data_IF_994218412712
#
_entry.id   IF_994218412712
#
_cell.length_a   1.000
_cell.length_b   1.000
_cell.length_c   1.000
_cell.angle_alpha   90.00
_cell.angle_beta   90.00
_cell.angle_gamma   90.00
#
_symmetry.space_group_name_H-M   'P 1'
#
loop_
_entity.id
_entity.type
_entity.pdbx_description
1 polymer ?
#
# COMPACT_ATOMS: atom_id res chain seq x y z
N UNK A 1 1.09 -23.10 -42.32
CA UNK A 1 2.68 -22.87 -42.44
C UNK A 1 2.74 -24.47 -41.51
N UNK A 2 3.42 -25.23 -42.77
CA UNK A 2 2.98 -26.61 -42.57
C UNK A 2 4.12 -27.45 -41.58
N UNK A 3 3.75 -28.04 -40.91
CA UNK A 3 4.40 -28.56 -39.93
C UNK A 3 4.88 -29.67 -41.05
N UNK A 4 4.60 -30.36 -41.76
CA UNK A 4 5.67 -31.51 -42.86
C UNK A 4 6.00 -30.96 -44.02
N UNK A 5 6.27 -28.94 -44.05
CA UNK A 5 7.57 -28.48 -44.10
C UNK A 5 8.29 -28.83 -43.62
N UNK A 6 8.41 -28.60 -42.22
CA UNK A 6 9.43 -28.46 -40.88
C UNK A 6 10.03 -30.06 -40.84
N UNK A 7 9.09 -30.59 -40.74
CA UNK A 7 9.79 -32.48 -40.74
C UNK A 7 10.42 -32.64 -42.26
N UNK A 8 10.35 -31.95 -43.23
CA UNK A 8 10.99 -32.13 -44.44
C UNK A 8 12.27 -31.25 -44.73
N UNK A 9 12.37 -29.89 -44.07
CA UNK A 9 13.27 -29.64 -43.70
C UNK A 9 14.41 -30.11 -43.03
N UNK A 10 13.82 -30.83 -41.78
CA UNK A 10 14.58 -31.33 -40.79
C UNK A 10 15.68 -32.79 -41.60
N UNK A 11 14.55 -33.54 -42.39
CA UNK A 11 15.10 -34.77 -42.85
C UNK A 11 15.91 -34.40 -43.86
N UNK A 12 15.57 -33.13 -44.42
CA UNK A 12 16.91 -32.83 -45.86
C UNK A 12 18.18 -32.60 -44.97
N UNK A 13 18.27 -31.91 -43.80
CA UNK A 13 19.06 -31.30 -43.55
C UNK A 13 19.95 -32.37 -42.60
N UNK A 14 19.10 -33.67 -42.18
CA UNK A 14 20.01 -35.30 -41.66
C UNK A 14 20.46 -35.69 -42.40
N UNK A 15 20.11 -35.57 -44.10
CA UNK A 15 21.14 -36.17 -45.13
C UNK A 15 22.15 -35.40 -45.59
N UNK A 16 22.36 -34.10 -45.26
CA UNK A 16 22.81 -33.39 -45.84
C UNK A 16 23.94 -33.38 -44.39
N UNK A 17 23.85 -33.36 -43.47
CA UNK A 17 24.73 -33.46 -42.13
C UNK A 17 25.24 -35.15 -42.54
N UNK A 18 24.64 -36.02 -42.70
CA UNK A 18 25.69 -37.08 -42.78
C UNK A 18 26.88 -37.56 -44.15
N UNK A 19 26.69 -36.43 -45.04
CA UNK A 19 27.61 -36.12 -46.34
C UNK A 19 28.62 -35.35 -45.51
N UNK A 20 28.59 -34.50 -44.74
CA UNK A 20 29.15 -33.42 -44.34
C UNK A 20 29.37 -33.73 -43.09
N UNK A 21 29.54 -34.79 -42.64
CA UNK A 21 29.86 -35.37 -40.99
C UNK A 21 30.57 -34.06 -39.85
N UNK A 22 31.70 -33.55 -40.32
CA UNK A 22 32.42 -32.91 -39.93
C UNK A 22 31.69 -31.45 -39.61
N UNK A 23 30.99 -30.74 -40.89
CA UNK A 23 30.29 -29.57 -40.47
C UNK A 23 28.98 -29.82 -39.85
N UNK A 24 28.70 -30.44 -39.93
CA UNK A 24 27.82 -31.14 -38.81
C UNK A 24 28.04 -30.55 -37.25
N UNK A 25 28.96 -31.79 -36.96
CA UNK A 25 29.76 -31.14 -36.02
C UNK A 25 30.61 -29.96 -35.27
N UNK A 26 30.46 -29.69 -36.30
CA UNK A 26 31.30 -27.26 -36.23
C UNK A 26 30.09 -27.31 -35.79
N UNK A 27 28.69 -26.81 -36.59
CA UNK A 27 27.81 -25.97 -36.61
C UNK A 27 26.85 -26.50 -35.11
N UNK A 28 27.17 -27.79 -34.56
CA UNK A 28 26.27 -28.21 -33.44
C UNK A 28 27.28 -27.83 -31.50
N UNK A 29 28.72 -27.66 -32.14
CA UNK A 29 29.45 -27.06 -31.65
C UNK A 29 29.17 -25.56 -31.34
N UNK A 30 29.03 -24.74 -32.41
CA UNK A 30 28.91 -23.11 -32.35
C UNK A 30 27.40 -22.97 -31.53
N UNK A 31 26.39 -24.25 -31.96
CA UNK A 31 25.21 -24.04 -31.01
C UNK A 31 25.36 -23.92 -29.76
N UNK A 32 26.04 -24.90 -29.07
CA UNK A 32 26.75 -25.46 -27.83
C UNK A 32 26.90 -24.52 -27.56
N UNK A 33 28.37 -23.80 -28.12
CA UNK A 33 28.81 -22.43 -27.43
C UNK A 33 27.93 -21.31 -27.30
N UNK A 34 26.90 -21.06 -28.47
CA UNK A 34 26.57 -19.58 -28.71
C UNK A 34 25.49 -20.23 -27.19
N UNK A 35 24.95 -21.16 -26.67
CA UNK A 35 24.08 -21.13 -25.61
C UNK A 35 24.60 -21.24 -24.53
N UNK A 36 25.58 -22.17 -24.22
CA UNK A 36 26.45 -21.80 -23.45
C UNK A 36 27.06 -19.88 -22.77
N UNK A 37 26.90 -19.61 -24.35
CA UNK A 37 27.78 -17.88 -24.23
C UNK A 37 26.46 -16.86 -23.81
N UNK A 38 25.42 -17.77 -24.34
CA UNK A 38 23.98 -16.91 -23.59
C UNK A 38 23.40 -16.54 -22.87
N UNK A 39 23.85 -18.35 -22.05
CA UNK A 39 23.88 -18.92 -20.26
C UNK A 39 24.41 -18.29 -19.38
N UNK A 40 25.74 -17.67 -19.56
CA UNK A 40 26.36 -17.45 -18.87
C UNK A 40 25.99 -15.55 -18.95
N UNK A 41 25.57 -15.02 -19.76
CA UNK A 41 25.40 -13.54 -20.01
C UNK A 41 23.94 -13.38 -19.05
N UNK A 42 23.29 -14.31 -18.63
CA UNK A 42 22.18 -14.28 -18.13
C UNK A 42 22.38 -13.97 -16.64
N UNK A 43 21.97 -13.35 -16.00
CA UNK A 43 21.87 -12.58 -14.48
C UNK A 43 20.62 -13.28 -13.90
N UNK A 44 21.54 -13.49 -12.70
CA UNK A 44 20.80 -14.16 -11.65
C UNK A 44 20.25 -13.19 -10.95
N UNK A 45 19.03 -13.65 -10.66
CA UNK A 45 17.59 -12.80 -9.69
C UNK A 45 17.30 -13.70 -8.58
N UNK A 46 17.82 -12.51 -7.32
CA UNK A 46 17.63 -13.17 -6.31
C UNK A 46 16.02 -12.59 -5.97
N UNK A 47 15.23 -13.25 -5.22
CA UNK A 47 13.71 -12.95 -5.20
C UNK A 47 13.88 -12.88 -3.00
N UNK A 48 13.57 -12.24 -2.81
CA UNK A 48 13.09 -12.06 -1.37
C UNK A 48 11.42 -11.51 -1.29
N UNK A 49 10.91 -12.61 -0.44
CA UNK A 49 9.17 -12.58 -0.03
C UNK A 49 9.11 -12.76 1.19
N UNK A 50 8.45 -11.48 2.21
CA UNK A 50 7.85 -11.75 3.33
C UNK A 50 6.42 -12.01 3.49
N UNK A 51 5.40 -12.24 4.30
CA UNK A 51 4.41 -11.94 4.44
C UNK A 51 4.02 -11.59 6.05
N UNK A 52 2.88 -10.60 5.90
CA UNK A 52 2.79 -9.65 7.19
C UNK A 52 1.43 -10.07 7.38
N UNK A 53 1.31 -9.96 8.56
CA UNK A 53 -0.61 -10.10 9.24
C UNK A 53 -1.02 -9.02 9.51
N UNK A 54 -1.73 -8.63 9.16
CA UNK A 54 -2.51 -7.13 9.66
C UNK A 54 -3.68 -7.64 10.59
N UNK A 55 -3.12 -6.90 12.04
CA UNK A 55 -4.49 -7.32 13.01
C UNK A 55 -5.28 -6.10 13.02
N UNK A 56 -6.86 -6.70 12.54
CA UNK A 56 -7.69 -5.68 12.75
C UNK A 56 -8.14 -4.52 14.01
N UNK A 57 -7.49 -4.70 15.20
CA UNK A 57 -7.91 -3.78 16.08
C UNK A 57 -8.19 -2.49 15.51
N UNK A 58 -9.58 -2.40 15.15
CA UNK A 58 -10.32 -1.12 15.05
C UNK A 58 -11.08 -0.38 15.71
N UNK A 59 -9.76 0.24 16.70
CA UNK A 59 -10.96 0.56 18.46
C UNK A 59 -12.00 1.66 18.15
N UNK A 60 -11.10 2.75 16.67
CA UNK A 60 -11.79 3.62 16.49
C UNK A 60 -13.92 3.71 15.64
N UNK A 61 -13.41 2.98 14.68
CA UNK A 61 -14.71 2.30 14.04
C UNK A 61 -16.28 2.32 14.39
N UNK A 62 -16.05 1.18 15.88
CA UNK A 62 -17.43 1.64 16.91
C UNK A 62 -17.68 3.25 16.84
N UNK A 63 -17.07 4.19 17.16
CA UNK A 63 -17.14 5.44 17.47
C UNK A 63 -17.71 6.66 16.25
N UNK A 64 -17.31 6.02 15.40
CA UNK A 64 -17.81 6.52 14.19
C UNK A 64 -18.88 6.11 13.32
N UNK A 65 -19.39 4.80 13.52
CA UNK A 65 -20.80 3.78 13.24
C UNK A 65 -21.80 4.58 13.73
N UNK A 66 -22.10 5.50 12.59
CA UNK A 66 -23.36 6.29 13.04
C UNK A 66 -23.54 7.38 12.33
N UNK A 67 -22.67 7.88 10.93
CA UNK A 67 -22.69 9.38 10.52
C UNK A 67 -21.90 8.98 8.97
N UNK A 68 -21.18 8.06 8.38
CA UNK A 68 -20.96 7.57 7.73
C UNK A 68 -21.23 6.22 6.89
N UNK A 69 -21.66 5.77 5.50
CA UNK A 69 -22.08 4.80 5.33
C UNK A 69 -20.19 4.35 4.87
N UNK A 70 -19.98 3.07 5.88
CA UNK A 70 -18.47 2.52 5.56
C UNK A 70 -18.32 2.08 4.40
N UNK A 71 -17.62 1.99 3.65
CA UNK A 71 -16.65 2.09 2.30
C UNK A 71 -16.22 0.57 2.39
N UNK A 72 -16.87 -0.10 1.42
CA UNK A 72 -16.50 -1.66 1.19
C UNK A 72 -15.18 -1.99 1.19
N UNK A 73 -14.67 -3.19 0.92
CA UNK A 73 -13.36 -3.38 1.71
C UNK A 73 -12.43 -3.86 0.65
N UNK A 74 -12.79 -3.45 -0.65
CA UNK A 74 -11.55 -3.46 -1.98
C UNK A 74 -10.87 -2.42 -1.94
N UNK A 75 -10.91 -1.31 -1.21
CA UNK A 75 -9.85 -0.49 -1.42
C UNK A 75 -8.69 -1.00 -0.66
N UNK A 76 -8.76 -1.91 0.23
CA UNK A 76 -7.21 -2.11 1.29
C UNK A 76 -6.46 -2.58 1.01
N UNK A 77 -5.99 -2.65 0.06
CA UNK A 77 -4.91 -3.44 -0.41
C UNK A 77 -4.52 -2.14 -1.58
N UNK A 78 -5.06 -1.33 -1.88
CA UNK A 78 -4.68 0.12 -1.96
C UNK A 78 -3.70 0.68 -1.57
N UNK A 79 -4.23 1.10 -0.38
CA UNK A 79 -3.85 1.91 0.95
C UNK A 79 -2.80 1.26 1.30
N UNK A 80 -2.77 -0.01 1.86
CA UNK A 80 -1.40 -0.43 2.15
C UNK A 80 -0.17 -0.36 0.98
N UNK A 81 -0.69 -0.92 -0.23
CA UNK A 81 -0.23 -0.53 -1.59
C UNK A 81 0.47 0.81 -1.49
N UNK A 82 -0.42 2.09 -1.41
CA UNK A 82 0.66 3.33 -1.83
C UNK A 82 0.98 3.80 -0.42
N UNK A 83 0.59 3.21 0.93
CA UNK A 83 1.69 3.23 1.88
C UNK A 83 3.11 2.34 2.07
N UNK A 84 3.07 1.36 1.53
CA UNK A 84 4.30 0.75 1.61
C UNK A 84 5.34 1.46 0.27
N UNK A 85 5.01 1.47 -0.91
CA UNK A 85 5.59 2.65 -1.67
C UNK A 85 5.22 4.14 -2.13
N UNK A 86 5.13 4.60 -0.79
CA UNK A 86 5.00 6.14 -0.79
C UNK A 86 6.66 6.57 -0.38
N UNK A 87 6.59 7.61 -1.50
CA UNK A 87 8.15 8.04 -1.42
C UNK A 87 8.68 8.84 -0.14
N UNK A 88 7.93 8.79 0.82
CA UNK A 88 8.88 8.75 2.01
C UNK A 88 9.17 7.72 2.69
N UNK A 89 8.66 6.30 2.84
CA UNK A 89 9.10 5.35 2.74
C UNK A 89 10.28 4.65 2.07
N UNK A 90 10.43 4.81 0.70
CA UNK A 90 11.45 4.51 -0.02
C UNK A 90 12.34 5.60 -0.22
N UNK A 91 12.31 6.60 0.02
CA UNK A 91 13.29 7.63 0.14
C UNK A 91 14.28 6.89 1.29
N UNK A 92 13.42 6.45 2.30
CA UNK A 92 14.62 6.01 3.76
C UNK A 92 15.11 4.97 3.23
N UNK A 93 14.79 4.12 2.90
CA UNK A 93 15.45 2.76 2.75
C UNK A 93 16.55 3.78 1.56
N UNK A 94 16.30 4.01 0.28
CA UNK A 94 17.61 4.74 -0.36
C UNK A 94 18.74 5.31 0.60
N UNK A 95 17.88 5.53 1.36
CA UNK A 95 18.98 6.94 2.17
C UNK A 95 20.15 5.79 3.14
N UNK A 96 19.09 4.90 3.74
CA UNK A 96 19.57 4.05 4.95
C UNK A 96 20.30 2.91 4.56
N UNK A 97 20.09 2.45 3.39
CA UNK A 97 20.73 1.48 2.54
C UNK A 97 22.10 2.12 1.69
N UNK A 98 22.75 1.94 1.85
CA UNK A 98 24.07 2.66 1.10
C UNK A 98 23.90 2.57 -0.50
N UNK A 99 22.56 2.33 -1.12
CA UNK A 99 22.61 2.20 -2.60
C UNK A 99 22.89 3.05 -3.52
N UNK A 100 23.19 4.90 -2.87
CA UNK A 100 24.21 5.09 -3.54
C UNK A 100 25.32 5.28 -3.51
N UNK A 101 26.19 4.62 -2.94
CA UNK A 101 27.67 4.17 -3.15
C UNK A 101 28.52 5.79 -2.71
N UNK A 102 27.54 6.60 -1.36
CA UNK A 102 28.20 7.51 -0.98
C UNK A 102 28.06 8.65 -1.87
N UNK A 103 26.78 8.83 -3.12
CA UNK A 103 26.78 10.00 -3.77
C UNK A 103 25.41 10.48 -3.33
N UNK A 104 25.70 11.75 -2.77
CA UNK A 104 24.18 12.47 -2.98
C UNK A 104 23.79 13.12 -4.23
N UNK A 105 23.15 12.30 -5.27
CA UNK A 105 22.80 13.31 -5.97
C UNK A 105 21.20 13.09 -6.26
N UNK A 106 20.29 14.30 -5.85
CA UNK A 106 19.15 14.17 -5.60
C UNK A 106 18.42 13.48 -7.06
N UNK A 107 18.70 13.56 -8.33
CA UNK A 107 18.70 13.16 -9.52
C UNK A 107 18.76 11.30 -9.31
N UNK A 108 19.53 11.51 -9.30
CA UNK A 108 19.81 9.70 -9.01
C UNK A 108 18.81 9.03 -7.71
N UNK A 109 18.59 10.04 -6.71
CA UNK A 109 17.57 9.50 -5.64
C UNK A 109 16.49 8.90 -6.06
N UNK A 110 16.20 10.10 -6.78
CA UNK A 110 14.61 9.48 -7.39
C UNK A 110 14.47 8.48 -8.62
N UNK A 111 15.62 8.36 -9.60
CA UNK A 111 15.60 7.63 -10.02
C UNK A 111 15.62 6.28 -9.19
N UNK A 112 16.25 5.89 -8.47
CA UNK A 112 16.29 4.71 -7.55
C UNK A 112 14.95 4.60 -6.75
N UNK A 113 14.66 5.54 -6.59
CA UNK A 113 13.26 5.44 -5.41
C UNK A 113 12.31 5.24 -6.18
N UNK A 114 12.04 5.64 -7.70
CA UNK A 114 11.39 5.08 -9.04
C UNK A 114 11.61 3.65 -9.30
N UNK A 115 12.75 3.47 -9.47
CA UNK A 115 13.14 1.83 -9.86
C UNK A 115 12.80 0.96 -8.94
N UNK A 116 12.89 1.05 -7.38
CA UNK A 116 12.72 0.25 -6.66
C UNK A 116 10.55 0.45 -6.64
N UNK A 117 10.25 1.41 -6.28
CA UNK A 117 8.56 1.18 -6.62
C UNK A 117 7.91 0.36 -7.86
N UNK A 118 9.02 0.18 -9.31
CA UNK A 118 8.06 -0.41 -10.37
C UNK A 118 8.58 -2.29 -9.78
N UNK A 119 9.99 -2.37 -8.98
CA UNK A 119 10.19 -3.62 -9.17
C UNK A 119 9.79 -3.91 -7.81
N UNK A 120 9.31 -3.50 -6.20
CA UNK A 120 8.56 -4.05 -5.33
C UNK A 120 7.24 -4.30 -6.00
N UNK A 121 6.67 -5.68 -5.29
CA UNK A 121 5.90 -6.46 -5.69
C UNK A 121 4.95 -6.77 -4.29
N UNK A 122 3.81 -5.64 -4.05
CA UNK A 122 2.78 -6.13 -3.47
C UNK A 122 1.39 -6.74 -3.46
N UNK A 123 0.92 -7.65 -2.96
CA UNK A 123 0.19 -8.65 -3.03
C UNK A 123 -0.60 -9.19 -1.81
N UNK A 124 -2.21 -9.38 -2.18
CA UNK A 124 -2.89 -9.62 -1.17
C UNK A 124 -3.07 -11.36 -0.98
N UNK A 125 -2.27 -12.25 -0.17
CA UNK A 125 -2.14 -13.72 0.16
C UNK A 125 -3.85 -14.40 0.73
N UNK A 126 -4.42 -13.20 1.35
CA UNK A 126 -5.91 -13.62 1.96
C UNK A 126 -6.26 -12.37 2.76
N UNK A 127 -7.80 -12.24 3.58
CA UNK A 127 -8.03 -11.02 4.18
C UNK A 127 -7.28 -10.35 4.76
N UNK A 128 -6.02 -11.07 5.57
CA UNK A 128 -5.59 -10.53 6.57
C UNK A 128 -3.77 -10.61 6.59
N UNK A 129 -3.26 -11.41 5.60
CA UNK A 129 -2.09 -11.56 5.02
C UNK A 129 -1.90 -10.79 4.06
N UNK A 130 -0.36 -9.64 3.63
CA UNK A 130 -0.05 -9.33 2.97
C UNK A 130 1.48 -9.41 2.55
N UNK A 131 1.57 -10.16 1.59
CA UNK A 131 2.63 -10.54 0.85
C UNK A 131 3.63 -9.32 0.20
N UNK A 132 4.88 -9.01 0.62
CA UNK A 132 5.52 -8.24 -0.23
C UNK A 132 7.03 -9.21 -0.82
N UNK A 133 7.18 -8.91 -1.96
CA UNK A 133 8.26 -9.11 -2.72
C UNK A 133 9.13 -8.55 -3.58
N UNK A 134 10.04 -8.46 -3.61
CA UNK A 134 11.49 -8.03 -4.47
C UNK A 134 12.58 -8.72 -4.64
N UNK A 135 13.44 -8.39 -6.04
CA UNK A 135 14.25 -9.34 -6.34
C UNK A 135 15.44 -8.10 -7.33
N UNK A 136 16.50 -8.35 -6.63
CA UNK A 136 17.72 -7.70 -7.37
C UNK A 136 18.87 -8.99 -7.53
N UNK A 137 19.60 -8.01 -8.29
CA UNK A 137 20.76 -9.08 -8.73
C UNK A 137 22.03 -9.53 -7.60
N UNK A 138 22.07 -8.57 -6.43
CA UNK A 138 22.20 -8.75 -5.11
C UNK A 138 21.67 -9.31 -3.69
N UNK A 139 21.61 -10.57 -3.45
CA UNK A 139 21.00 -11.05 -2.36
C UNK A 139 21.10 -10.52 -1.01
N UNK A 140 22.00 -10.01 -1.08
CA UNK A 140 22.13 -8.67 -0.04
C UNK A 140 21.66 -7.48 0.29
N UNK A 141 21.28 -7.24 -1.22
CA UNK A 141 20.61 -6.06 -1.50
C UNK A 141 19.09 -6.16 -1.16
N UNK A 142 18.45 -6.90 -1.33
CA UNK A 142 17.42 -7.88 -1.92
C UNK A 142 16.78 -7.83 -0.40
N UNK A 143 17.54 -8.64 0.26
CA UNK A 143 17.27 -8.55 2.09
C UNK A 143 16.84 -7.70 2.94
N UNK A 144 18.05 -6.82 2.41
CA UNK A 144 18.25 -5.83 3.48
C UNK A 144 16.89 -4.79 3.26
N UNK A 145 16.97 -4.45 1.67
CA UNK A 145 15.62 -3.59 0.80
C UNK A 145 14.27 -4.23 1.82
N UNK A 146 13.94 -5.45 1.56
CA UNK A 146 12.48 -6.02 2.28
C UNK A 146 12.44 -5.68 3.90
N UNK A 147 13.51 -6.04 4.35
CA UNK A 147 13.79 -6.16 5.68
C UNK A 147 13.02 -4.58 6.55
N UNK A 148 13.60 -3.73 5.72
CA UNK A 148 13.74 -2.41 6.39
C UNK A 148 12.49 -1.56 5.51
N UNK A 149 11.74 -2.02 4.24
CA UNK A 149 10.55 -1.95 3.87
C UNK A 149 9.79 -2.23 4.51
N UNK A 150 9.76 -3.34 5.02
CA UNK A 150 8.77 -3.94 6.48
C UNK A 150 8.59 -3.45 7.47
N UNK A 151 9.94 -3.16 8.18
CA UNK A 151 9.90 -2.13 9.43
C UNK A 151 9.59 -0.71 9.50
N UNK A 152 10.13 0.27 8.26
CA UNK A 152 9.72 1.31 8.18
C UNK A 152 7.64 1.11 7.93
N UNK A 153 7.50 0.05 7.31
CA UNK A 153 6.04 0.52 7.00
C UNK A 153 5.26 0.00 8.58
N UNK A 154 5.82 -0.66 9.26
CA UNK A 154 5.58 -1.29 10.68
C UNK A 154 5.00 -0.05 11.31
N UNK A 155 6.64 0.73 11.58
CA UNK A 155 6.46 1.98 12.16
C UNK A 155 5.58 3.09 11.48
N UNK A 156 5.91 3.12 10.37
CA UNK A 156 4.64 4.02 10.14
C UNK A 156 3.66 4.13 10.42
N UNK A 157 2.67 2.55 9.98
CA UNK A 157 1.62 1.97 10.44
C UNK A 157 0.94 2.38 12.17
N UNK A 158 2.25 1.94 12.72
CA UNK A 158 1.68 2.55 14.41
C UNK A 158 1.54 3.62 14.39
N UNK A 159 2.26 4.87 14.04
CA UNK A 159 2.67 6.36 14.05
C UNK A 159 1.18 6.94 13.71
N UNK A 160 0.91 6.41 12.25
CA UNK A 160 -0.71 6.99 11.65
C UNK A 160 -1.79 6.41 12.47
N UNK A 161 -1.88 5.00 12.91
CA UNK A 161 -3.06 4.96 14.00
C UNK A 161 -2.78 5.77 15.39
N UNK A 162 -1.72 6.16 16.10
CA UNK A 162 -1.63 6.83 16.86
C UNK A 162 -2.59 8.42 16.75
N UNK A 163 -1.66 8.94 15.76
CA UNK A 163 -2.01 9.80 15.15
C UNK A 163 -3.49 10.00 14.79
N UNK A 164 -4.26 9.33 14.14
CA UNK A 164 -5.79 9.25 13.60
C UNK A 164 -6.40 9.45 15.57
N UNK A 165 -5.57 8.45 15.97
CA UNK A 165 -6.59 8.41 17.52
C UNK A 165 -6.59 9.93 18.14
N UNK A 166 -5.21 10.36 17.93
CA UNK A 166 -5.09 11.92 19.37
C UNK A 166 -5.98 12.46 17.98
N UNK A 167 -6.49 12.58 16.86
CA UNK A 167 -6.91 13.58 15.94
C UNK A 167 -8.54 13.36 16.72
N UNK A 168 -9.09 12.21 16.38
CA UNK A 168 -10.40 11.78 16.62
C UNK A 168 -10.73 12.43 18.35
N UNK A 169 -9.98 11.80 19.29
CA UNK A 169 -10.08 12.69 20.59
C UNK A 169 -10.54 14.25 20.72
N UNK A 170 -9.20 14.73 19.82
CA UNK A 170 -9.77 16.39 19.73
C UNK A 170 -10.79 16.66 19.11
N UNK A 171 -11.40 15.86 18.16
CA UNK A 171 -12.44 16.44 16.95
C UNK A 171 -13.48 16.36 18.34
N UNK A 172 -13.50 14.96 19.21
CA UNK A 172 -14.60 14.85 20.01
C UNK A 172 -14.76 15.72 21.24
N UNK A 173 -13.34 16.22 21.69
CA UNK A 173 -13.14 17.57 22.49
C UNK A 173 -13.99 18.79 21.98
N UNK A 174 -13.69 19.07 20.85
CA UNK A 174 -13.91 19.70 20.53
C UNK A 174 -16.17 20.25 20.25
N UNK A 175 -16.20 18.59 19.88
CA UNK A 175 -18.04 18.44 19.82
C UNK A 175 -18.21 18.43 20.79
N UNK A 176 -17.82 18.29 21.99
CA UNK A 176 -18.15 18.14 23.40
C UNK A 176 -18.19 19.64 23.92
N UNK A 177 -17.36 21.14 23.83
CA UNK A 177 -17.62 22.10 23.94
C UNK A 177 -18.12 22.45 23.44
N UNK A 178 -18.56 22.15 21.86
CA UNK A 178 -19.77 23.29 21.47
C UNK A 178 -21.08 22.81 21.72
N UNK A 179 -21.78 21.35 22.32
CA UNK A 179 -22.68 21.04 22.39
C UNK A 179 -23.03 21.40 23.75
N UNK A 180 -22.06 21.48 24.70
CA UNK A 180 -22.38 22.42 25.97
C UNK A 180 -22.53 23.61 25.89
N UNK A 181 -22.08 24.48 25.03
CA UNK A 181 -22.55 25.86 25.25
C UNK A 181 -24.17 26.20 24.09
N UNK A 182 -24.09 24.94 23.34
CA UNK A 182 -25.06 25.02 22.89
C UNK A 182 -26.26 25.07 23.60
N UNK A 183 -26.15 23.78 24.73
CA UNK A 183 -27.17 23.41 25.24
C UNK A 183 -27.30 25.25 26.61
N UNK A 184 -26.18 25.75 26.78
CA UNK A 184 -26.26 26.74 27.65
C UNK A 184 -27.25 27.66 27.09
N UNK A 185 -27.40 27.93 25.77
CA UNK A 185 -27.48 28.71 24.83
C UNK A 185 -29.07 28.24 24.64
N UNK A 186 -29.92 27.30 25.03
CA UNK A 186 -31.16 26.83 25.07
C UNK A 186 -31.29 26.45 26.29
N UNK A 187 -30.99 27.10 27.32
CA UNK A 187 -31.26 27.00 28.64
C UNK A 187 -31.49 28.56 29.01
N UNK A 188 -30.58 29.18 28.63
CA UNK A 188 -30.66 31.17 28.62
C UNK A 188 -31.96 31.23 27.94
N UNK A 189 -32.30 30.51 26.74
CA UNK A 189 -33.31 31.06 26.12
C UNK A 189 -35.00 30.14 26.76
N UNK A 190 -34.91 29.49 27.27
CA UNK A 190 -35.74 28.61 28.08
C UNK A 190 -36.38 29.66 29.13
N UNK A 191 -34.96 29.87 29.58
CA UNK A 191 -35.29 30.91 31.14
C UNK A 191 -35.90 32.32 30.89
N UNK A 192 -35.39 32.79 29.75
CA UNK A 192 -36.06 33.89 28.85
C UNK A 192 -37.51 34.05 28.64
N UNK A 193 -38.00 32.56 28.31
CA UNK A 193 -39.17 32.58 27.55
C UNK A 193 -40.33 32.63 29.02
N UNK A 194 -39.50 31.70 30.12
CA UNK A 194 -40.32 31.26 31.20
C UNK A 194 -40.78 33.22 31.91
N UNK A 195 -39.46 33.93 31.79
CA UNK A 195 -39.49 34.68 32.58
C UNK A 195 -40.85 35.73 31.92
N UNK A 196 -40.49 36.11 30.65
CA UNK A 196 -41.31 36.97 29.88
C UNK A 196 -42.84 36.86 29.70
N UNK A 197 -43.16 35.11 29.59
CA UNK A 197 -44.88 34.17 29.89
C UNK A 197 -45.56 34.24 31.08
N UNK A 198 -44.88 34.72 32.29
CA UNK A 198 -45.31 35.15 33.30
C UNK A 198 -46.35 35.31 33.84
N UNK A 199 -46.79 36.27 32.88
CA UNK A 199 -47.98 37.29 32.44
C UNK A 199 -49.37 36.08 32.43
N UNK A 200 -49.10 35.06 31.38
CA UNK A 200 -49.69 33.76 31.06
C UNK A 200 -50.25 32.87 32.12
N UNK A 201 -49.90 32.76 32.82
CA UNK A 201 -50.23 31.80 34.71
C UNK A 201 -51.25 31.99 34.96
N UNK A 202 -52.44 31.24 34.57
CA UNK A 202 -53.72 30.91 35.43
C UNK A 202 -54.61 32.00 35.98
N UNK A 203 -54.32 33.01 36.47
CA UNK A 203 -54.34 34.10 37.20
C UNK A 203 -55.24 35.05 36.33
N UNK A 204 -55.11 35.43 35.41
CA UNK A 204 -55.61 35.86 33.96
C UNK A 204 -56.48 35.78 33.53
N UNK A 205 -56.57 33.83 33.21
CA UNK A 205 -57.52 33.36 32.52
C UNK A 205 -58.72 32.92 33.79
N UNK A 206 -58.52 32.99 35.11
CA UNK A 206 -59.45 32.92 35.79
C UNK A 206 -60.43 34.02 36.15
N UNK A 207 -59.70 35.12 35.65
CA UNK A 207 -60.11 36.58 35.80
C UNK A 207 -61.46 36.68 35.10
N UNK A 208 -61.04 36.12 33.68
CA UNK A 208 -61.61 36.14 32.44
C UNK A 208 -63.22 35.35 32.07
N UNK A 209 -62.99 34.62 33.15
CA UNK A 209 -63.99 33.09 33.13
C UNK A 209 -65.56 33.74 34.34
N UNK A 210 -64.78 34.64 35.49
CA UNK A 210 -65.42 34.84 36.33
C UNK A 210 -65.90 36.63 36.02
N UNK A 211 -66.37 36.86 34.80
CA UNK A 211 -66.84 38.09 34.74
C UNK A 211 -67.74 37.49 33.09
#
# INVERSE_FOLDING_TARGET
MDFIFLIQLARAGFRELWTHRYAALLGGFVVAVAVLAYGMLWQEKYSVSTTLYADQQNIIAPLLKGQAQVTEVEDQLQVVKDLMLSNRILEQIVKGENFLNGVDDPARQSAMVSGLKQQVKVKLLGKNYIGVSYSDSDPDRAYSAVTQLVDLFIKESSENKRSGSKQAFLFIDKQVASYKEQLRQAEDRLKKFNASNLDGTDSRVQSNIES
#
